data_IF_873262810357
#
_entry.id   IF_873262810357
#
_cell.length_a   1.000
_cell.length_b   1.000
_cell.length_c   1.000
_cell.angle_alpha   90.00
_cell.angle_beta   90.00
_cell.angle_gamma   90.00
#
_symmetry.space_group_name_H-M   'P 1'
#
loop_
_entity.id
_entity.type
_entity.pdbx_description
1 polymer ?
#
# COMPACT_ATOMS: atom_id res chain seq x y z
N UNK A 1 -19.56 -5.16 -2.42
CA UNK A 1 -19.05 -6.23 -2.19
C UNK A 1 -18.11 -5.75 -1.06
N UNK A 2 -18.11 -6.49 -0.05
CA UNK A 2 -17.30 -5.74 1.24
C UNK A 2 -15.81 -6.59 0.95
N UNK A 3 -14.71 -5.70 1.72
CA UNK A 3 -13.40 -5.87 1.73
C UNK A 3 -13.18 -7.26 2.53
N UNK A 4 -12.49 -8.21 2.20
CA UNK A 4 -12.61 -9.62 3.07
C UNK A 4 -11.42 -9.01 4.69
N UNK A 5 -11.52 -9.94 5.74
CA UNK A 5 -11.35 -9.25 7.14
C UNK A 5 -9.45 -9.53 6.79
N UNK A 6 -9.10 -10.34 5.86
CA UNK A 6 -7.48 -10.37 6.04
C UNK A 6 -7.60 -10.90 4.63
N UNK A 7 -6.76 -10.25 3.80
CA UNK A 7 -6.18 -10.25 2.26
C UNK A 7 -4.89 -9.89 1.90
N UNK A 8 -4.40 -10.42 1.11
CA UNK A 8 -2.78 -9.51 -0.05
C UNK A 8 -3.45 -8.55 -1.28
N UNK A 9 -2.40 -7.95 -1.39
CA UNK A 9 -2.89 -6.29 -2.05
C UNK A 9 -1.28 -7.02 -3.65
N UNK A 10 -1.96 -7.60 -4.59
CA UNK A 10 -1.65 -7.92 -5.62
C UNK A 10 -1.78 -6.76 -7.18
N UNK A 11 -0.37 -5.82 -7.70
CA UNK A 11 -0.20 -4.66 -8.28
C UNK A 11 0.58 -5.06 -9.84
N UNK A 12 -0.18 -4.98 -10.56
CA UNK A 12 0.02 -6.16 -11.96
C UNK A 12 0.51 -7.34 -11.82
N UNK A 13 -0.06 -8.23 -10.90
CA UNK A 13 -0.09 -9.50 -10.64
C UNK A 13 1.11 -9.85 -10.20
N UNK A 14 1.64 -8.77 -9.31
CA UNK A 14 2.91 -8.98 -8.11
C UNK A 14 2.51 -8.65 -7.03
N UNK A 15 2.66 -9.39 -5.81
CA UNK A 15 2.56 -9.20 -4.35
C UNK A 15 3.24 -7.83 -4.29
N UNK A 16 2.51 -7.21 -3.11
CA UNK A 16 3.53 -6.21 -2.31
C UNK A 16 3.81 -7.15 -1.07
N UNK A 17 5.13 -7.00 -0.58
CA UNK A 17 5.91 -8.01 -0.19
C UNK A 17 5.92 -7.33 1.15
N UNK A 18 6.43 -8.26 2.20
CA UNK A 18 6.42 -7.73 3.67
C UNK A 18 7.61 -7.39 4.11
N UNK A 19 7.70 -6.57 4.88
CA UNK A 19 8.78 -5.37 5.41
C UNK A 19 9.70 -6.63 6.22
N UNK A 20 10.57 -7.40 5.45
CA UNK A 20 11.54 -8.45 6.53
C UNK A 20 12.76 -8.04 6.08
N UNK A 21 13.33 -7.62 7.54
CA UNK A 21 14.80 -7.19 7.40
C UNK A 21 14.67 -5.99 7.08
N UNK A 22 13.82 -5.25 6.24
CA UNK A 22 14.36 -3.54 5.59
C UNK A 22 13.56 -2.56 6.65
N UNK A 23 14.70 -1.52 6.86
CA UNK A 23 13.87 -0.69 7.48
C UNK A 23 14.84 -1.07 9.47
N UNK A 24 15.00 0.03 9.80
CA UNK A 24 15.42 0.62 11.08
C UNK A 24 14.11 0.72 12.07
N UNK A 25 14.31 0.61 13.06
CA UNK A 25 12.45 0.62 13.89
C UNK A 25 12.01 2.57 13.81
N UNK A 26 12.92 3.09 13.08
CA UNK A 26 12.81 4.30 13.54
C UNK A 26 12.22 5.30 12.30
N UNK A 27 12.47 4.36 10.99
CA UNK A 27 12.33 4.65 9.70
C UNK A 27 11.08 4.40 8.83
N UNK A 28 10.75 5.53 7.97
CA UNK A 28 9.60 5.54 6.78
C UNK A 28 10.44 4.48 5.84
N UNK A 29 10.07 3.47 5.27
CA UNK A 29 10.71 2.99 4.19
C UNK A 29 9.58 2.63 2.71
N UNK A 30 10.34 3.02 1.88
CA UNK A 30 9.15 2.29 0.96
C UNK A 30 9.28 0.96 0.45
N UNK A 31 7.89 0.60 0.28
CA UNK A 31 7.29 -0.80 -0.10
C UNK A 31 7.82 -1.12 -1.39
N UNK A 32 8.12 -2.45 -1.33
CA UNK A 32 8.61 -3.20 -2.84
C UNK A 32 7.22 -4.09 -2.87
N UNK A 33 7.32 -4.38 -4.78
CA UNK A 33 5.94 -5.64 -5.21
C UNK A 33 7.57 -6.64 -5.16
N UNK A 34 6.75 -7.80 -5.19
CA UNK A 34 7.82 -9.20 -5.27
C UNK A 34 7.89 -9.29 -6.92
N UNK A 35 9.13 -9.41 -7.35
CA UNK A 35 8.88 -10.34 -8.92
C UNK A 35 9.03 -11.60 -8.19
N UNK A 36 9.10 -11.98 -9.87
CA UNK A 36 9.02 -13.53 -10.02
C UNK A 36 9.95 -14.57 -9.02
N UNK A 37 11.41 -13.55 -8.74
CA UNK A 37 12.48 -14.70 -8.22
C UNK A 37 12.04 -14.17 -6.86
N UNK A 38 11.45 -13.31 -6.29
CA UNK A 38 11.33 -12.72 -4.83
C UNK A 38 10.71 -13.75 -3.80
N UNK A 39 11.92 -14.40 -3.02
CA UNK A 39 11.67 -15.49 -1.92
C UNK A 39 11.15 -14.87 -0.62
N UNK A 40 10.79 -13.55 -0.71
CA UNK A 40 9.93 -12.51 0.53
C UNK A 40 8.69 -12.94 -0.07
N UNK A 41 7.94 -13.39 1.42
CA UNK A 41 6.19 -13.21 1.30
C UNK A 41 5.46 -12.36 1.09
N UNK A 42 4.78 -12.40 0.62
CA UNK A 42 3.07 -11.62 0.68
C UNK A 42 3.00 -10.93 1.80
N UNK A 43 2.87 -9.82 1.75
CA UNK A 43 2.01 -8.80 3.03
C UNK A 43 0.68 -9.19 3.03
N UNK A 44 0.56 -9.79 4.44
CA UNK A 44 -0.80 -9.93 4.80
C UNK A 44 -1.63 -9.02 5.44
N UNK A 45 -2.70 -8.06 5.03
CA UNK A 45 -3.05 -6.87 5.27
C UNK A 45 -4.46 -6.92 6.53
N UNK A 46 -4.39 -6.40 6.94
CA UNK A 46 -6.55 -5.91 7.46
C UNK A 46 -6.20 -4.14 7.08
N UNK A 47 -7.26 -3.86 7.22
CA UNK A 47 -8.09 -2.65 7.49
C UNK A 47 -8.03 -2.73 9.04
N UNK A 48 -7.92 -1.18 9.60
CA UNK A 48 -7.77 -0.91 10.79
C UNK A 48 -8.47 0.45 10.88
N UNK A 49 -9.70 0.97 11.78
CA UNK A 49 -9.68 2.52 12.16
C UNK A 49 -8.86 2.69 12.83
N UNK A 50 -8.57 4.28 12.88
CA UNK A 50 -7.20 5.18 13.52
C UNK A 50 -8.27 6.25 13.79
N UNK A 51 -7.69 7.38 14.70
CA UNK A 51 -8.26 8.54 15.09
C UNK A 51 -8.15 9.45 13.72
N UNK A 52 -7.56 9.01 12.45
CA UNK A 52 -7.62 10.19 11.33
C UNK A 52 -8.27 9.36 10.20
N UNK A 53 -8.63 8.32 10.44
CA UNK A 53 -9.42 7.56 9.04
C UNK A 53 -9.18 5.39 9.28
N UNK A 54 -9.23 5.26 8.01
CA UNK A 54 -8.68 3.84 7.95
C UNK A 54 -6.96 3.78 7.61
N UNK A 55 -6.48 2.83 8.08
CA UNK A 55 -5.19 2.32 8.61
C UNK A 55 -5.18 0.80 7.26
N UNK A 56 -4.14 0.89 6.45
CA UNK A 56 -3.94 -0.78 6.36
C UNK A 56 -2.54 -1.45 7.02
N UNK A 57 -2.84 -2.18 7.67
CA UNK A 57 -1.68 -2.76 8.68
C UNK A 57 -1.21 -4.31 7.93
N UNK A 58 -0.54 -4.97 8.36
CA UNK A 58 0.28 -6.28 8.53
C UNK A 58 0.98 -6.30 9.65
N UNK A 59 0.73 -7.03 10.67
CA UNK A 59 1.37 -7.50 11.66
C UNK A 59 1.41 -5.88 12.40
N UNK A 60 3.29 -5.71 12.80
CA UNK A 60 3.30 -4.63 13.44
C UNK A 60 3.49 -3.35 12.43
N UNK A 61 3.38 -3.50 11.26
CA UNK A 61 3.74 -2.42 10.21
C UNK A 61 2.64 -1.70 9.71
N UNK A 62 2.65 -0.62 9.35
CA UNK A 62 0.83 -0.12 8.55
C UNK A 62 2.04 0.03 7.34
N UNK A 63 1.05 0.60 6.16
CA UNK A 63 1.69 0.66 4.83
C UNK A 63 0.38 2.20 4.27
N UNK A 64 1.68 3.01 3.55
CA UNK A 64 0.59 4.17 3.75
C UNK A 64 1.63 5.05 2.36
N UNK A 65 1.12 6.46 2.11
CA UNK A 65 1.75 7.75 1.99
C UNK A 65 1.98 8.10 2.94
N UNK A 66 3.31 9.07 3.27
CA UNK A 66 3.60 9.86 4.18
C UNK A 66 2.50 11.09 4.77
N UNK A 67 2.51 11.43 5.88
CA UNK A 67 1.43 12.74 5.78
C UNK A 67 1.95 13.89 5.10
N UNK A 68 2.77 14.09 4.91
CA UNK A 68 3.54 15.34 4.45
C UNK A 68 4.97 14.80 3.70
N UNK A 69 4.53 15.48 2.14
CA UNK A 69 5.15 15.36 0.79
C UNK A 69 5.29 16.31 0.15
N UNK A 70 6.33 16.46 -0.47
CA UNK A 70 6.78 17.74 -1.66
C UNK A 70 4.88 17.53 -2.46
N UNK A 71 5.09 19.35 -2.66
CA UNK A 71 4.15 19.57 -3.53
C UNK A 71 4.26 19.37 -5.43
N UNK A 72 5.16 18.31 -5.39
CA UNK A 72 5.08 18.16 -7.13
C UNK A 72 3.92 16.66 -7.50
N UNK A 73 3.52 17.15 -8.88
CA UNK A 73 2.96 15.91 -9.23
C UNK A 73 3.47 14.90 -9.49
N UNK A 74 4.59 14.51 -9.30
CA UNK A 74 5.43 13.57 -9.11
C UNK A 74 4.44 12.21 -8.36
N UNK A 75 4.62 10.70 -8.62
CA UNK A 75 4.12 10.01 -8.36
C UNK A 75 5.01 9.59 -6.86
N UNK A 76 3.72 9.50 -5.76
CA UNK A 76 4.30 9.55 -4.69
C UNK A 76 4.41 8.02 -4.09
N UNK A 77 5.61 8.09 -2.97
CA UNK A 77 5.93 6.82 -2.44
C UNK A 77 4.84 6.22 -1.72
N UNK A 78 5.06 4.89 -2.10
CA UNK A 78 3.73 4.32 -0.66
C UNK A 78 5.16 3.20 0.15
N UNK A 79 5.20 3.28 1.55
CA UNK A 79 6.18 2.86 2.27
C UNK A 79 5.51 2.17 3.71
N UNK A 80 6.37 1.84 4.31
CA UNK A 80 5.84 1.06 5.51
C UNK A 80 6.23 1.74 6.59
N UNK A 81 6.04 1.80 7.81
CA UNK A 81 6.66 1.84 9.18
C UNK A 81 5.86 1.48 10.07
N UNK A 82 6.57 1.47 11.19
CA UNK A 82 6.10 0.47 12.83
C UNK A 82 4.36 1.08 12.78
N UNK A 83 3.44 0.17 13.31
CA UNK A 83 2.09 0.26 13.82
C UNK A 83 2.18 1.77 14.50
N UNK A 84 2.56 2.05 15.33
CA UNK A 84 2.55 2.62 16.67
C UNK A 84 2.97 4.12 15.64
N UNK A 85 3.38 4.30 15.08
CA UNK A 85 3.42 5.28 14.24
C UNK A 85 2.62 5.66 12.71
N UNK A 86 1.74 5.11 12.67
CA UNK A 86 0.95 5.07 11.51
C UNK A 86 0.60 6.23 11.52
N UNK A 87 0.25 7.29 12.42
CA UNK A 87 -0.52 8.45 12.59
C UNK A 87 0.53 9.31 10.95
N UNK A 88 1.75 8.94 11.15
CA UNK A 88 2.56 9.69 10.21
C UNK A 88 2.21 9.00 8.44
N UNK A 89 1.14 8.28 8.81
CA UNK A 89 0.54 7.83 7.57
C UNK A 89 -0.59 8.85 7.04
N UNK A 90 -0.63 9.13 5.17
CA UNK A 90 -2.36 9.84 5.15
C UNK A 90 -3.01 8.45 5.42
N UNK A 91 -4.04 8.72 5.88
CA UNK A 91 -5.74 7.10 5.71
C UNK A 91 -5.69 7.11 4.68
N UNK A 92 -5.79 5.94 4.15
CA UNK A 92 -6.26 4.86 3.36
C UNK A 92 -8.00 5.16 2.60
N UNK A 93 -8.65 5.25 1.73
CA UNK A 93 -10.20 4.89 1.60
C UNK A 93 -9.90 3.78 0.83
N UNK A 94 -11.46 3.73 1.13
CA UNK A 94 -12.13 1.81 0.23
C UNK A 94 -13.13 2.71 -0.35
N UNK A 95 -12.64 2.26 -1.79
CA UNK A 95 -14.33 2.36 -2.99
C UNK A 95 -14.70 1.03 -3.95
N UNK A 96 -15.91 1.03 -4.05
CA UNK A 96 -16.60 0.18 -4.85
C UNK A 96 -15.98 0.19 -6.19
N UNK A 97 -15.22 -0.64 -6.74
CA UNK A 97 -14.49 -0.65 -7.78
C UNK A 97 -15.56 -1.74 -8.80
N UNK A 98 -15.29 -1.23 -10.48
CA UNK A 98 -15.87 -2.45 -11.26
C UNK A 98 -15.56 -4.24 -10.97
N UNK A 99 -14.72 -4.30 -10.55
CA UNK A 99 -14.26 -5.37 -10.43
C UNK A 99 -14.16 -5.73 -8.32
N UNK A 100 -14.84 -4.89 -7.80
CA UNK A 100 -15.09 -5.28 -6.17
C UNK A 100 -14.43 -4.45 -5.43
N UNK A 101 -14.14 -4.23 -4.23
CA UNK A 101 -13.70 -3.21 -3.42
C UNK A 101 -12.36 -2.67 -3.81
N UNK A 102 -12.26 -1.53 -4.19
CA UNK A 102 -10.85 -0.63 -4.19
C UNK A 102 -10.30 -0.02 -3.09
N UNK A 103 -8.17 -0.21 -2.82
CA UNK A 103 -7.76 0.37 -1.87
C UNK A 103 -7.51 1.90 -2.64
N UNK A 104 -7.65 3.05 -1.90
CA UNK A 104 -6.97 4.15 -2.54
C UNK A 104 -6.08 5.32 -1.52
N UNK A 105 -4.96 5.34 -1.90
CA UNK A 105 -4.28 5.90 -1.10
C UNK A 105 -4.11 7.65 -1.41
N UNK A 106 -4.78 8.05 -0.57
CA UNK A 106 -5.36 9.45 -0.35
C UNK A 106 -5.52 9.90 -2.29
N UNK A 107 -6.75 9.23 -2.81
CA UNK A 107 -7.27 9.29 -3.91
C UNK A 107 -6.52 8.63 -5.30
N UNK A 108 -5.33 8.14 -5.10
CA UNK A 108 -4.82 7.40 -5.99
C UNK A 108 -4.15 5.92 -6.25
N UNK A 109 -4.48 4.93 -7.11
CA UNK A 109 -4.43 3.96 -6.84
C UNK A 109 -2.56 3.23 -6.87
N UNK A 110 -2.16 2.36 -6.28
CA UNK A 110 -0.77 1.77 -6.31
C UNK A 110 -0.59 1.78 -7.72
N UNK A 111 0.69 1.78 -8.31
CA UNK A 111 1.99 1.37 -9.10
C UNK A 111 2.93 0.81 -9.03
N UNK A 112 3.71 -0.14 -9.51
CA UNK A 112 4.87 -0.42 -9.56
C UNK A 112 6.04 0.57 -10.45
N UNK A 113 6.83 1.01 -10.04
CA UNK A 113 8.03 1.80 -10.46
C UNK A 113 9.08 1.19 -10.29
N UNK A 114 10.02 0.39 -11.11
CA UNK A 114 11.03 0.00 -10.59
C UNK A 114 11.27 -1.07 -9.64
N UNK A 115 10.49 -1.59 -9.38
CA UNK A 115 9.92 -3.17 -8.41
C UNK A 115 9.25 -2.28 -7.06
N UNK A 116 9.30 -0.87 -7.15
CA UNK A 116 9.25 0.05 -5.41
C UNK A 116 7.50 0.29 -5.52
N UNK A 117 6.75 0.20 -4.95
CA UNK A 117 5.19 1.02 -5.14
C UNK A 117 5.35 2.51 -4.90
N UNK A 118 4.38 2.91 -5.96
CA UNK A 118 3.75 4.33 -5.77
C UNK A 118 2.75 4.61 -5.93
N UNK A 119 1.97 6.22 -6.02
CA UNK A 119 0.59 6.39 -5.99
C UNK A 119 1.12 7.68 -7.54
N UNK A 120 0.29 7.35 -8.38
CA UNK A 120 0.77 7.68 -9.63
C UNK A 120 -0.66 9.67 -9.14
N UNK A 121 0.01 10.51 -8.91
CA UNK A 121 -0.97 11.85 -9.12
C UNK A 121 -1.66 11.84 -10.29
N UNK A 122 -1.11 11.52 -11.61
CA UNK A 122 -1.94 11.80 -13.13
C UNK A 122 -2.14 10.44 -13.70
N UNK A 123 -3.33 10.71 -13.80
CA UNK A 123 -3.95 9.22 -14.63
C UNK A 123 -3.10 9.26 -16.32
N UNK A 124 -2.00 8.57 -16.17
CA UNK A 124 -1.12 8.67 -17.84
C UNK A 124 -1.14 7.02 -17.18
N UNK A 125 -1.44 6.57 -18.02
CA UNK A 125 -1.09 4.98 -18.91
C UNK A 125 -1.10 3.94 -18.51
N UNK A 126 -0.44 4.35 -16.58
CA UNK A 126 -0.09 2.98 -16.24
C UNK A 126 -1.02 2.81 -14.83
N UNK A 127 -2.43 2.34 -15.46
CA UNK A 127 -3.66 1.40 -14.61
C UNK A 127 -2.93 0.15 -14.53
N UNK A 128 -1.93 -0.13 -13.67
CA UNK A 128 -1.54 -1.46 -13.42
C UNK A 128 -3.00 -1.85 -12.36
N UNK A 129 -3.60 -3.02 -12.74
CA UNK A 129 -4.55 -3.90 -12.35
C UNK A 129 -3.77 -4.02 -10.19
N UNK A 130 -4.68 -3.22 -9.71
CA UNK A 130 -4.25 -3.84 -8.17
C UNK A 130 -6.01 -4.69 -8.12
N UNK A 131 -5.18 -5.72 -7.54
CA UNK A 131 -6.14 -7.13 -6.73
C UNK A 131 -5.96 -7.36 -5.32
N UNK A 132 -7.18 -7.51 -4.94
CA UNK A 132 -7.47 -7.88 -3.56
C UNK A 132 -7.93 -9.09 -3.30
N UNK A 133 -6.94 -10.08 -2.69
CA UNK A 133 -7.21 -11.59 -2.84
C UNK A 133 -7.50 -12.02 -1.20
N UNK A 134 -8.55 -12.52 -0.66
CA UNK A 134 -8.56 -12.70 0.61
C UNK A 134 -7.62 -13.95 0.83
N UNK A 135 -6.99 -14.25 2.22
CA UNK A 135 -6.43 -14.94 2.82
C UNK A 135 -7.14 -15.74 3.45
#
# INVERSE_FOLDING_TARGET
>A
MSLPGRFTIFVGGRPVVRPEGQGNEDEYFQARAGGPNSGSPPAVFEVKPSHNGLQLVSGEYALGRYQIEDLSLMPKRVGWCKRDRAQMLQPIQIEDGVSGPELRFSGAKLAIINDMLFTPLLDHEQNERVEIRPM
#
